data_IF_612098687344
#
_entry.id   IF_612098687344
#
_cell.length_a   1.000
_cell.length_b   1.000
_cell.length_c   1.000
_cell.angle_alpha   90.00
_cell.angle_beta   90.00
_cell.angle_gamma   90.00
#
_symmetry.space_group_name_H-M   'P 1'
#
loop_
_entity.id
_entity.type
_entity.pdbx_description
1 polymer ?
#
# COMPACT_ATOMS: atom_id res chain seq x y z
N UNK A 1 -7.46 -21.30 -51.30
CA UNK A 1 -7.90 -20.76 -49.43
C UNK A 1 -6.19 -19.57 -49.11
N UNK A 2 -7.50 -18.25 -49.63
CA UNK A 2 -6.29 -17.33 -49.31
C UNK A 2 -7.60 -16.13 -48.95
N UNK A 3 -8.70 -16.22 -47.78
CA UNK A 3 -9.43 -15.23 -47.67
C UNK A 3 -9.75 -15.41 -45.81
N UNK A 4 -9.35 -16.46 -45.20
CA UNK A 4 -10.02 -16.29 -43.92
C UNK A 4 -9.38 -15.46 -43.07
N UNK A 5 -8.24 -14.72 -43.14
CA UNK A 5 -7.15 -14.20 -42.06
C UNK A 5 -7.77 -12.60 -42.28
N UNK A 6 -8.03 -12.21 -43.27
CA UNK A 6 -8.25 -10.55 -43.21
C UNK A 6 -9.70 -10.49 -42.54
N UNK A 7 -10.17 -11.27 -42.16
CA UNK A 7 -12.34 -11.19 -41.40
C UNK A 7 -11.79 -11.07 -39.89
N UNK A 8 -10.68 -11.70 -39.48
CA UNK A 8 -10.87 -11.31 -38.12
C UNK A 8 -9.91 -10.32 -37.95
N UNK A 9 -8.95 -9.79 -38.57
CA UNK A 9 -9.03 -8.17 -38.36
C UNK A 9 -9.54 -6.86 -38.31
N UNK A 10 -10.67 -7.19 -39.30
CA UNK A 10 -12.04 -6.26 -39.42
C UNK A 10 -12.87 -6.64 -38.23
N UNK A 11 -12.64 -7.57 -37.67
CA UNK A 11 -13.40 -7.71 -36.65
C UNK A 11 -12.91 -7.12 -34.88
N UNK A 12 -11.76 -7.29 -35.09
CA UNK A 12 -11.08 -6.58 -33.77
C UNK A 12 -11.05 -5.16 -34.48
N UNK A 13 -11.17 -3.98 -35.39
CA UNK A 13 -10.80 -3.09 -35.38
C UNK A 13 -12.48 -2.34 -35.05
N UNK A 14 -13.74 -2.81 -34.76
CA UNK A 14 -15.24 -2.85 -34.13
C UNK A 14 -15.40 -2.58 -32.94
N UNK A 15 -14.35 -2.52 -32.01
CA UNK A 15 -14.63 -2.65 -30.40
C UNK A 15 -13.67 -1.81 -30.40
N UNK A 16 -14.26 -0.79 -29.28
CA UNK A 16 -13.94 0.50 -28.92
C UNK A 16 -12.89 1.18 -29.00
N UNK A 17 -13.54 2.31 -30.25
CA UNK A 17 -12.22 3.71 -30.09
C UNK A 17 -13.57 4.66 -29.31
N UNK A 18 -13.11 4.80 -28.07
CA UNK A 18 -13.31 6.19 -27.48
C UNK A 18 -11.65 6.98 -27.64
N UNK A 19 -11.88 7.77 -28.44
CA UNK A 19 -11.17 8.84 -28.66
C UNK A 19 -11.16 10.15 -27.74
N UNK A 20 -9.82 10.41 -27.25
CA UNK A 20 -9.63 11.31 -26.56
C UNK A 20 -10.08 12.70 -26.79
N UNK A 21 -11.27 13.50 -25.99
CA UNK A 21 -11.68 14.54 -26.92
C UNK A 21 -13.53 14.59 -27.22
N UNK A 22 -13.66 13.00 -27.62
CA UNK A 22 -15.23 13.28 -27.80
C UNK A 22 -16.54 12.57 -27.00
N UNK A 23 -17.56 13.43 -26.58
CA UNK A 23 -18.40 12.95 -25.76
C UNK A 23 -18.73 10.90 -25.53
N UNK A 24 -18.70 10.91 -24.22
CA UNK A 24 -18.89 9.26 -24.35
C UNK A 24 -20.38 9.17 -24.57
N UNK A 25 -20.32 7.74 -24.59
CA UNK A 25 -21.33 7.28 -25.63
C UNK A 25 -23.00 7.63 -24.44
N UNK A 26 -24.00 7.77 -25.29
CA UNK A 26 -24.82 8.02 -24.62
C UNK A 26 -26.18 7.13 -23.60
N UNK A 27 -26.39 7.28 -22.38
CA UNK A 27 -26.11 6.38 -21.10
C UNK A 27 -28.20 6.14 -21.87
N UNK A 28 -28.71 6.71 -22.85
CA UNK A 28 -30.43 6.15 -22.82
C UNK A 28 -30.00 5.43 -24.25
N UNK A 29 -28.57 5.53 -25.02
CA UNK A 29 -28.30 4.17 -25.88
C UNK A 29 -29.02 2.73 -25.54
N UNK A 30 -29.79 2.06 -26.56
CA UNK A 30 -30.66 1.13 -26.40
C UNK A 30 -29.53 -0.19 -25.59
N UNK A 31 -28.49 -0.05 -25.62
CA UNK A 31 -27.34 -0.96 -25.05
C UNK A 31 -27.34 -0.69 -23.74
N UNK A 32 -27.20 0.34 -23.77
CA UNK A 32 -27.17 0.80 -21.86
C UNK A 32 -28.34 0.30 -21.27
N UNK A 33 -29.61 0.94 -22.06
CA UNK A 33 -30.80 0.24 -21.55
C UNK A 33 -30.84 -1.49 -21.41
N UNK A 34 -30.49 -1.80 -22.25
CA UNK A 34 -30.56 -3.40 -22.11
C UNK A 34 -29.54 -4.15 -20.92
N UNK A 35 -28.19 -3.26 -20.40
CA UNK A 35 -27.28 -3.83 -19.33
C UNK A 35 -27.90 -3.72 -18.49
N UNK A 36 -28.69 -1.97 -18.18
CA UNK A 36 -29.40 -1.51 -16.92
C UNK A 36 -31.02 -2.81 -16.94
N UNK A 37 -31.59 -3.21 -17.57
CA UNK A 37 -32.54 -4.30 -17.37
C UNK A 37 -31.93 -5.68 -17.29
N UNK A 38 -30.99 -6.21 -17.09
CA UNK A 38 -30.35 -7.28 -16.81
C UNK A 38 -30.08 -7.26 -15.57
N UNK A 39 -29.73 -6.13 -15.09
CA UNK A 39 -28.97 -5.83 -13.84
C UNK A 39 -30.29 -6.06 -13.09
N UNK A 40 -31.64 -4.93 -13.33
CA UNK A 40 -32.43 -4.91 -12.50
C UNK A 40 -33.89 -5.94 -12.47
N UNK A 41 -33.57 -6.89 -13.54
CA UNK A 41 -34.35 -8.18 -13.84
C UNK A 41 -33.87 -9.29 -12.83
N UNK A 42 -33.12 -9.18 -11.99
CA UNK A 42 -32.87 -10.18 -11.31
C UNK A 42 -32.63 -9.78 -9.52
N UNK A 43 -33.70 -9.38 -9.19
CA UNK A 43 -34.41 -9.36 -8.10
C UNK A 43 -36.18 -8.90 -8.32
N UNK A 44 -36.62 -10.28 -8.29
CA UNK A 44 -37.91 -10.57 -7.87
C UNK A 44 -38.28 -12.33 -7.82
N UNK A 45 -38.45 -12.86 -6.53
CA UNK A 45 -38.86 -13.81 -6.41
C UNK A 45 -40.22 -14.06 -6.03
N UNK A 46 -40.89 -14.40 -6.30
CA UNK A 46 -42.24 -14.70 -5.45
C UNK A 46 -42.40 -15.55 -4.76
N UNK A 47 -43.05 -15.81 -3.53
CA UNK A 47 -43.53 -16.51 -2.78
C UNK A 47 -45.10 -17.05 -2.84
N UNK A 48 -44.87 -18.43 -3.33
CA UNK A 48 -45.99 -19.00 -3.18
C UNK A 48 -45.75 -20.73 -2.78
N UNK A 49 -46.88 -20.64 -1.69
CA UNK A 49 -46.60 -22.13 -0.98
C UNK A 49 -48.29 -22.86 -1.56
N UNK A 50 -47.50 -24.13 -1.74
CA UNK A 50 -49.33 -25.23 -2.04
C UNK A 50 -49.17 -26.36 -1.48
N UNK A 51 -49.63 -26.83 -0.47
CA UNK A 51 -49.86 -28.13 -0.29
C UNK A 51 -50.16 -29.31 -0.64
N UNK A 52 -49.67 -30.70 -0.43
CA UNK A 52 -50.20 -31.73 -0.39
C UNK A 52 -50.29 -32.44 -1.41
N UNK A 53 -49.55 -33.71 -1.87
CA UNK A 53 -50.42 -35.12 -1.77
C UNK A 53 -49.62 -35.92 -2.35
N UNK A 54 -49.72 -37.24 -1.43
CA UNK A 54 -49.19 -38.17 -0.96
C UNK A 54 -49.13 -39.23 -2.72
N UNK A 55 -48.36 -40.17 -2.72
CA UNK A 55 -48.47 -41.81 -2.81
C UNK A 55 -46.91 -42.16 -2.91
N UNK A 56 -46.86 -43.63 -2.90
CA UNK A 56 -45.12 -43.98 -2.36
C UNK A 56 -45.09 -44.52 -4.33
N UNK A 57 -43.52 -44.72 -5.08
CA UNK A 57 -43.19 -46.31 -4.82
C UNK A 57 -41.84 -46.33 -5.36
N UNK A 58 -41.04 -47.23 -5.00
CA UNK A 58 -39.92 -47.31 -5.46
C UNK A 58 -39.61 -47.60 -6.79
N UNK A 59 -38.40 -47.06 -7.61
CA UNK A 59 -37.57 -48.00 -8.66
C UNK A 59 -36.23 -47.32 -8.86
N UNK A 60 -35.45 -48.46 -8.73
CA UNK A 60 -33.83 -48.45 -8.72
C UNK A 60 -33.80 -47.65 -10.51
N UNK A 61 -32.73 -46.74 -10.24
CA UNK A 61 -31.81 -46.56 -11.88
C UNK A 61 -30.93 -45.20 -11.53
N UNK A 62 -29.63 -46.21 -11.89
CA UNK A 62 -28.34 -45.07 -12.41
C UNK A 62 -28.64 -44.21 -13.10
N UNK A 63 -28.21 -43.03 -13.26
CA UNK A 63 -27.63 -42.42 -14.04
C UNK A 63 -26.46 -41.29 -13.47
N UNK A 64 -24.94 -41.51 -14.00
CA UNK A 64 -24.00 -40.61 -14.08
C UNK A 64 -24.82 -39.10 -14.32
N UNK A 65 -24.77 -37.75 -14.65
CA UNK A 65 -24.93 -36.23 -15.36
C UNK A 65 -23.46 -35.84 -14.55
N UNK A 66 -22.79 -35.74 -15.21
CA UNK A 66 -22.17 -34.33 -15.35
C UNK A 66 -21.58 -33.09 -14.71
N UNK A 67 -20.68 -33.32 -13.69
CA UNK A 67 -20.25 -32.26 -13.04
C UNK A 67 -19.98 -30.98 -14.16
N UNK A 68 -20.92 -29.81 -13.96
CA UNK A 68 -20.37 -28.59 -15.15
C UNK A 68 -19.47 -27.75 -14.15
N UNK A 69 -18.26 -27.95 -14.25
CA UNK A 69 -17.56 -26.65 -13.77
C UNK A 69 -17.21 -25.58 -14.95
N UNK A 70 -18.54 -24.94 -14.21
CA UNK A 70 -18.35 -23.21 -14.89
C UNK A 70 -17.50 -22.58 -14.55
N UNK A 71 -16.17 -22.49 -15.69
CA UNK A 71 -15.32 -21.52 -15.70
C UNK A 71 -15.84 -20.26 -16.29
N UNK A 72 -16.34 -19.47 -15.17
CA UNK A 72 -16.61 -17.82 -15.61
C UNK A 72 -15.30 -17.42 -16.01
N UNK A 73 -14.38 -17.37 -17.02
CA UNK A 73 -13.21 -16.53 -17.56
C UNK A 73 -13.61 -14.99 -17.12
N UNK A 74 -13.32 -13.72 -16.11
CA UNK A 74 -13.52 -12.53 -16.70
C UNK A 74 -12.12 -12.35 -17.50
N UNK A 75 -11.92 -11.94 -19.05
CA UNK A 75 -11.12 -11.29 -18.85
C UNK A 75 -10.95 -9.79 -19.36
N UNK A 76 -10.40 -9.07 -18.60
CA UNK A 76 -10.48 -7.78 -18.36
C UNK A 76 -9.60 -7.27 -17.25
N UNK A 77 -7.99 -7.09 -17.11
CA UNK A 77 -7.32 -6.24 -16.70
C UNK A 77 -5.96 -7.19 -16.31
N UNK A 78 -4.74 -6.48 -16.32
CA UNK A 78 -3.69 -6.87 -16.93
C UNK A 78 -3.14 -8.53 -15.84
N UNK A 79 -2.56 -9.48 -16.70
CA UNK A 79 -2.42 -11.00 -15.68
C UNK A 79 -1.68 -10.98 -14.76
N UNK A 80 -1.93 -10.21 -13.85
CA UNK A 80 -1.45 -10.38 -12.23
C UNK A 80 -1.96 -12.10 -11.81
N UNK A 81 -0.89 -12.72 -11.90
CA UNK A 81 -0.98 -14.13 -10.73
C UNK A 81 -1.14 -13.75 -9.27
N UNK A 82 -2.27 -13.84 -9.00
CA UNK A 82 -2.33 -13.40 -8.01
C UNK A 82 -2.42 -14.84 -7.16
N UNK A 83 -1.22 -14.99 -6.33
CA UNK A 83 -1.45 -16.38 -5.63
C UNK A 83 -2.16 -16.10 -4.26
N UNK A 84 -2.89 -16.67 -4.04
CA UNK A 84 -3.21 -16.58 -2.51
C UNK A 84 -2.72 -17.95 -1.68
N UNK A 85 -2.82 -17.61 0.02
CA UNK A 85 -2.68 -19.14 1.02
C UNK A 85 -3.65 -20.04 -0.10
N UNK A 86 -3.26 -21.26 -0.71
CA UNK A 86 -4.01 -22.22 -1.15
C UNK A 86 -4.91 -22.24 0.06
N UNK A 87 -6.20 -22.86 -0.71
CA UNK A 87 -7.28 -22.99 0.75
C UNK A 87 -7.20 -24.62 -0.01
N UNK A 88 -6.69 -25.30 0.88
CA UNK A 88 -6.75 -26.52 1.54
C UNK A 88 -7.62 -26.50 3.25
N UNK A 89 -8.69 -25.35 3.55
CA UNK A 89 -9.57 -25.67 4.64
C UNK A 89 -10.63 -25.36 4.59
N UNK A 90 -11.40 -25.59 4.11
CA UNK A 90 -13.13 -26.32 4.68
C UNK A 90 -13.85 -24.60 4.36
N UNK A 91 -14.20 -24.68 2.75
CA UNK A 91 -15.67 -24.06 2.71
C UNK A 91 -16.34 -23.07 3.51
N UNK A 92 -15.89 -21.86 4.15
CA UNK A 92 -16.77 -20.38 4.73
C UNK A 92 -15.29 -19.34 4.02
N UNK A 93 -16.33 -18.45 3.62
CA UNK A 93 -15.44 -17.42 2.93
C UNK A 93 -14.93 -16.36 3.98
N UNK A 94 -13.22 -16.36 3.82
CA UNK A 94 -12.59 -16.25 4.64
C UNK A 94 -11.48 -15.11 3.25
N UNK A 95 -11.53 -13.78 4.18
CA UNK A 95 -10.53 -13.14 3.62
C UNK A 95 -9.18 -13.78 4.00
N UNK A 96 -8.20 -13.56 3.18
CA UNK A 96 -6.94 -14.10 3.42
C UNK A 96 -6.23 -13.46 4.33
N UNK A 97 -5.47 -13.65 5.03
CA UNK A 97 -4.74 -12.78 6.13
C UNK A 97 -3.51 -12.10 5.45
N UNK A 98 -2.85 -12.38 3.93
CA UNK A 98 -2.49 -11.47 2.94
C UNK A 98 -2.86 -11.90 1.18
N UNK A 99 -2.22 -11.12 0.13
CA UNK A 99 -2.59 -11.20 -0.77
C UNK A 99 -1.36 -10.93 -1.46
N UNK A 100 -0.12 -11.72 -2.11
CA UNK A 100 0.46 -11.27 -2.65
C UNK A 100 0.74 -11.02 -4.54
N UNK A 101 1.02 -10.18 -4.74
CA UNK A 101 0.75 -10.44 -6.99
C UNK A 101 2.13 -9.79 -7.48
N UNK A 102 2.35 -10.60 -8.45
CA UNK A 102 3.44 -9.78 -9.37
C UNK A 102 3.20 -9.31 -10.61
N UNK A 103 3.67 -8.16 -10.79
CA UNK A 103 3.39 -7.92 -12.39
C UNK A 103 4.25 -8.18 -13.05
N UNK A 104 4.13 -7.79 -15.20
CA UNK A 104 4.81 -8.29 -15.91
C UNK A 104 6.19 -7.55 -15.62
N UNK A 105 5.98 -6.03 -14.91
CA UNK A 105 7.08 -5.51 -14.95
C UNK A 105 8.19 -5.68 -13.68
N UNK A 106 7.81 -6.99 -12.68
CA UNK A 106 8.44 -7.48 -11.88
C UNK A 106 8.55 -6.67 -10.68
N UNK A 107 7.50 -5.87 -10.48
CA UNK A 107 6.96 -5.62 -9.34
C UNK A 107 6.24 -6.15 -7.87
N UNK A 108 5.95 -6.70 -7.23
CA UNK A 108 5.38 -6.96 -6.51
C UNK A 108 4.35 -6.06 -5.45
N UNK A 109 3.11 -6.71 -5.19
CA UNK A 109 2.33 -6.10 -4.58
C UNK A 109 1.52 -7.13 -3.60
N UNK A 110 1.97 -6.17 -2.37
CA UNK A 110 1.92 -7.20 -0.93
C UNK A 110 0.55 -6.50 -0.05
N UNK A 111 -0.23 -7.13 0.11
CA UNK A 111 -1.58 -6.28 1.48
C UNK A 111 -1.65 -7.77 2.37
N UNK A 112 -1.58 -6.68 3.40
CA UNK A 112 -1.80 -8.07 4.57
C UNK A 112 -2.86 -7.60 5.57
N UNK A 113 -4.00 -8.50 5.50
CA UNK A 113 -5.20 -7.99 6.48
C UNK A 113 -4.77 -8.80 7.73
N UNK A 114 -4.21 -9.84 8.16
CA UNK A 114 -3.66 -10.17 9.31
C UNK A 114 -2.26 -10.56 9.80
N UNK A 115 -1.70 -10.58 10.76
CA UNK A 115 -0.24 -9.69 11.07
C UNK A 115 0.14 -11.57 11.32
N UNK A 116 -0.82 -12.73 11.73
CA UNK A 116 -0.14 -13.99 12.19
C UNK A 116 0.34 -15.00 11.13
N UNK A 117 0.20 -14.66 9.51
CA UNK A 117 1.20 -15.55 8.91
C UNK A 117 2.34 -15.21 8.43
N UNK A 118 3.12 -14.62 8.79
CA UNK A 118 4.14 -13.83 8.35
C UNK A 118 5.18 -14.84 7.69
N UNK A 119 5.53 -15.84 8.09
CA UNK A 119 5.83 -17.15 7.83
C UNK A 119 5.36 -17.68 5.77
N UNK A 120 3.91 -17.82 6.33
CA UNK A 120 3.61 -18.06 4.89
C UNK A 120 3.64 -16.72 3.51
N UNK A 121 3.90 -15.49 4.21
CA UNK A 121 4.07 -14.08 3.71
C UNK A 121 5.37 -14.65 3.00
N UNK A 122 6.00 -14.15 4.13
CA UNK A 122 7.82 -14.88 3.72
C UNK A 122 7.82 -15.87 2.39
N UNK A 123 7.43 -17.24 2.44
CA UNK A 123 7.51 -18.12 1.74
C UNK A 123 6.76 -17.65 0.35
N UNK A 124 5.32 -17.03 0.51
CA UNK A 124 5.11 -16.48 -1.06
C UNK A 124 5.77 -15.26 -1.91
N UNK A 125 6.66 -14.64 -1.27
CA UNK A 125 7.78 -13.32 -1.29
C UNK A 125 8.78 -14.16 -2.13
N UNK A 126 9.82 -15.09 -1.06
CA UNK A 126 10.50 -15.98 -1.87
C UNK A 126 10.18 -17.10 -3.28
N UNK A 127 9.04 -17.09 -3.02
CA UNK A 127 8.55 -18.17 -5.06
C UNK A 127 8.29 -17.12 -5.97
N UNK A 128 8.22 -15.59 -5.54
CA UNK A 128 8.39 -14.34 -6.07
C UNK A 128 9.82 -14.17 -6.51
N UNK A 129 10.46 -14.50 -6.01
CA UNK A 129 12.41 -14.16 -6.07
C UNK A 129 12.22 -12.98 -5.69
N UNK A 130 11.83 -12.38 -4.45
CA UNK A 130 11.71 -11.21 -3.53
C UNK A 130 13.02 -12.08 -2.97
N UNK A 131 14.34 -11.33 -2.69
CA UNK A 131 15.20 -11.39 -1.58
C UNK A 131 14.01 -10.77 0.23
N UNK A 132 13.34 -11.52 0.49
CA UNK A 132 13.35 -10.72 1.48
C UNK A 132 12.93 -11.83 2.99
N UNK A 133 12.87 -11.26 4.05
CA UNK A 133 12.79 -11.64 5.24
C UNK A 133 11.28 -11.35 5.62
N UNK A 134 10.28 -12.15 6.23
CA UNK A 134 9.00 -11.40 7.40
C UNK A 134 9.27 -12.17 8.42
N UNK A 135 9.21 -10.98 9.33
CA UNK A 135 8.93 -11.59 10.93
C UNK A 135 8.28 -11.14 11.69
N UNK A 136 7.69 -11.76 12.18
CA UNK A 136 6.13 -11.53 13.31
C UNK A 136 6.79 -10.92 14.24
N UNK A 137 6.76 -9.91 15.37
CA UNK A 137 6.81 -9.98 16.59
C UNK A 137 5.68 -9.24 17.51
N UNK A 138 5.47 -10.04 18.40
CA UNK A 138 4.55 -9.97 19.46
C UNK A 138 4.08 -8.85 20.32
N UNK A 139 3.27 -8.49 20.61
CA UNK A 139 3.41 -7.30 21.74
C UNK A 139 4.37 -6.94 22.74
N UNK A 140 4.83 -5.88 23.20
CA UNK A 140 6.08 -5.83 23.75
C UNK A 140 7.53 -6.45 23.62
N UNK A 141 7.70 -6.97 22.27
CA UNK A 141 9.02 -7.39 21.36
C UNK A 141 9.02 -7.44 20.38
N UNK A 142 10.41 -6.64 20.28
CA UNK A 142 11.07 -6.79 18.91
C UNK A 142 12.10 -7.36 18.19
N UNK A 143 12.52 -7.69 17.38
CA UNK A 143 13.79 -8.43 16.95
C UNK A 143 15.33 -7.93 17.13
N UNK A 144 15.99 -8.30 17.68
CA UNK A 144 17.37 -8.16 18.51
C UNK A 144 18.28 -7.51 16.73
N UNK A 145 18.67 -6.19 17.17
CA UNK A 145 19.47 -5.55 15.74
C UNK A 145 21.24 -5.40 16.90
N UNK A 146 21.67 -5.54 15.60
CA UNK A 146 21.92 -5.27 14.24
C UNK A 146 21.82 -6.94 13.50
N UNK A 147 20.40 -7.36 12.83
CA UNK A 147 20.25 -8.40 12.40
C UNK A 147 21.46 -9.05 10.97
N UNK A 148 21.71 -7.48 10.32
CA UNK A 148 22.72 -7.60 9.03
C UNK A 148 23.62 -6.06 8.95
N UNK A 149 24.31 -5.93 8.07
CA UNK A 149 24.69 -4.38 7.61
C UNK A 149 23.45 -3.97 7.18
N UNK A 150 23.37 -2.57 7.57
CA UNK A 150 22.25 -1.91 6.70
C UNK A 150 22.65 -1.06 5.80
N UNK A 151 21.76 -1.01 4.88
CA UNK A 151 22.13 -0.32 3.75
C UNK A 151 21.19 1.18 3.41
N UNK A 152 22.46 1.86 4.16
CA UNK A 152 22.28 3.53 4.00
C UNK A 152 21.46 4.35 2.92
N UNK A 153 21.94 4.15 1.86
CA UNK A 153 21.52 4.26 0.42
C UNK A 153 20.08 3.36 -0.15
N UNK A 154 19.30 2.81 0.02
CA UNK A 154 18.22 2.65 -0.76
C UNK A 154 17.54 3.42 -2.10
N UNK A 155 17.94 2.58 -3.26
CA UNK A 155 17.15 2.51 -4.39
C UNK A 155 15.61 3.50 -4.42
N UNK A 156 15.78 4.77 -5.17
CA UNK A 156 14.42 4.86 -4.93
C UNK A 156 13.88 4.60 -5.86
N UNK A 157 12.08 3.72 -5.28
CA UNK A 157 11.19 2.88 -5.56
C UNK A 157 11.83 1.42 -5.67
N UNK A 158 12.43 1.26 -4.86
CA UNK A 158 12.48 -0.21 -4.58
C UNK A 158 11.66 -0.59 -3.53
N UNK A 159 11.19 0.08 -2.64
CA UNK A 159 9.73 -0.39 -2.16
C UNK A 159 9.31 0.84 -1.46
N UNK A 160 7.99 0.94 -1.34
CA UNK A 160 7.20 1.84 -0.92
C UNK A 160 6.43 1.33 0.56
N UNK A 161 6.71 2.34 1.15
CA UNK A 161 6.66 2.36 3.14
C UNK A 161 5.01 1.41 3.08
N UNK A 162 4.82 1.10 3.86
CA UNK A 162 4.06 0.38 4.31
C UNK A 162 2.18 1.51 4.72
N UNK A 163 1.46 1.46 3.56
CA UNK A 163 0.40 2.16 3.33
C UNK A 163 -0.89 1.52 4.46
N UNK A 164 -1.38 1.99 4.79
CA UNK A 164 -3.09 1.41 5.31
C UNK A 164 -4.12 1.43 3.75
N UNK A 165 -4.57 0.07 3.94
CA UNK A 165 -5.71 -0.34 2.80
C UNK A 165 -6.63 0.61 2.49
N UNK A 166 -6.72 1.28 1.20
CA UNK A 166 -7.78 2.48 1.06
C UNK A 166 -9.34 1.60 1.41
N UNK A 167 -9.87 2.17 2.24
CA UNK A 167 -11.53 1.52 1.86
C UNK A 167 -11.50 0.24 3.45
N UNK A 168 -10.24 0.13 4.01
CA UNK A 168 -10.51 -0.77 4.80
C UNK A 168 -10.85 0.05 6.46
N UNK A 169 -11.94 0.02 6.87
CA UNK A 169 -12.72 0.62 7.78
C UNK A 169 -11.87 0.60 9.05
N UNK A 170 -11.27 -0.94 9.21
CA UNK A 170 -10.58 -1.16 9.86
C UNK A 170 -9.51 -0.69 10.48
N UNK A 171 -8.55 -0.07 9.49
CA UNK A 171 -7.22 0.27 9.57
C UNK A 171 -6.46 -0.41 10.05
N UNK A 172 -6.29 -1.24 10.11
CA UNK A 172 -5.84 -2.99 10.87
C UNK A 172 -5.08 -3.49 9.57
N UNK A 173 -5.40 -3.21 8.28
CA UNK A 173 -4.20 -3.74 7.53
C UNK A 173 -3.05 -2.87 6.46
N UNK A 174 -2.20 -3.65 6.26
CA UNK A 174 -1.24 -2.83 5.46
C UNK A 174 -0.96 -3.25 4.06
N UNK A 175 -0.21 -2.38 3.41
CA UNK A 175 -0.20 -2.43 1.61
C UNK A 175 1.08 -1.87 1.58
N UNK A 176 1.46 -2.38 0.60
CA UNK A 176 2.89 -2.16 0.07
C UNK A 176 3.34 -3.04 -1.82
N UNK A 177 4.26 -1.96 -2.19
CA UNK A 177 4.90 -2.92 -3.10
C UNK A 177 6.74 -2.77 -2.92
N UNK A 178 7.18 -3.43 -4.21
CA UNK A 178 8.52 -3.65 -4.23
C UNK A 178 9.04 -4.11 -5.35
N UNK A 179 9.75 -3.24 -5.55
CA UNK A 179 10.88 -4.02 -7.49
C UNK A 179 11.88 -4.67 -7.08
N UNK A 180 11.44 -5.88 -7.43
CA UNK A 180 12.51 -6.99 -7.55
C UNK A 180 13.73 -6.68 -8.40
N UNK A 181 13.80 -5.62 -9.50
CA UNK A 181 14.78 -5.17 -10.41
C UNK A 181 15.87 -4.08 -9.86
N UNK A 182 15.15 -4.00 -8.79
CA UNK A 182 16.07 -2.46 -8.03
C UNK A 182 17.56 -3.34 -6.97
N UNK A 183 16.94 -4.60 -6.68
CA UNK A 183 17.80 -4.98 -5.57
C UNK A 183 19.08 -5.22 -5.84
N UNK A 184 20.46 -4.98 -5.07
CA UNK A 184 21.74 -5.02 -5.80
C UNK A 184 22.00 -6.59 -5.40
N UNK A 185 22.95 -7.00 -5.58
CA UNK A 185 23.32 -8.76 -5.48
C UNK A 185 23.54 -8.57 -3.95
N UNK A 186 22.92 -9.73 -3.39
CA UNK A 186 23.04 -9.68 -1.73
C UNK A 186 22.21 -9.05 -1.05
N UNK A 187 21.51 -8.08 -1.40
CA UNK A 187 20.78 -7.47 -0.91
C UNK A 187 19.34 -8.28 -0.21
N UNK A 188 18.68 -7.98 0.95
CA UNK A 188 17.13 -8.59 1.80
C UNK A 188 16.64 -7.53 2.20
N UNK A 189 15.16 -7.64 2.03
CA UNK A 189 14.67 -6.43 2.07
C UNK A 189 13.72 -7.11 3.51
N UNK A 190 13.87 -6.61 4.59
CA UNK A 190 13.74 -7.53 6.20
C UNK A 190 12.54 -6.03 6.42
N UNK A 191 11.44 -6.92 6.31
CA UNK A 191 10.43 -6.88 6.72
C UNK A 191 9.55 -7.17 8.27
N UNK A 192 9.25 -6.58 9.79
CA UNK A 192 9.10 -6.59 10.58
C UNK A 192 8.08 -6.28 11.13
N UNK A 193 6.80 -7.25 11.01
CA UNK A 193 5.24 -6.79 11.06
C UNK A 193 5.10 -7.33 12.58
N UNK A 194 4.10 -6.33 13.06
CA UNK A 194 3.44 -7.01 14.82
C UNK A 194 2.08 -6.14 14.56
N UNK A 195 1.16 -6.27 15.70
CA UNK A 195 -0.06 -6.31 15.66
C UNK A 195 -0.66 -4.75 15.53
N UNK A 196 0.38 -3.57 15.98
CA UNK A 196 0.18 -2.40 16.19
C UNK A 196 1.59 -1.40 15.17
N UNK A 197 2.54 -2.50 14.68
CA UNK A 197 3.82 -1.79 14.15
C UNK A 197 3.72 -2.71 12.73
N UNK A 198 4.92 -1.67 12.42
CA UNK A 198 5.45 -2.22 11.37
C UNK A 198 6.56 -1.90 10.76
N UNK A 199 8.00 -2.25 10.42
CA UNK A 199 9.35 -1.60 9.98
C UNK A 199 10.11 -2.22 8.90
N UNK A 200 10.43 -1.94 7.79
CA UNK A 200 11.01 -2.06 6.81
C UNK A 200 12.82 -1.70 6.32
N UNK A 201 13.33 -2.46 6.94
CA UNK A 201 14.68 -2.17 6.66
C UNK A 201 15.40 -3.31 5.46
N UNK A 202 16.30 -2.01 4.81
CA UNK A 202 17.13 -2.92 3.62
C UNK A 202 18.66 -3.43 4.14
N UNK A 203 18.96 -4.67 3.59
CA UNK A 203 20.24 -4.95 4.60
C UNK A 203 20.95 -5.66 3.52
N UNK A 204 22.12 -5.88 3.70
CA UNK A 204 23.37 -6.27 2.62
C UNK A 204 23.65 -7.68 3.80
N UNK A 205 24.10 -8.13 2.70
CA UNK A 205 24.80 -10.07 3.30
C UNK A 205 23.75 -10.61 4.01
N UNK A 206 24.31 -11.70 4.80
CA UNK A 206 23.18 -12.52 5.67
C UNK A 206 22.76 -11.75 6.67
N UNK A 207 21.06 -12.14 6.21
CA UNK A 207 20.32 -11.50 7.47
C UNK A 207 20.06 -12.65 8.74
N UNK A 208 20.18 -12.33 10.41
CA UNK A 208 20.31 -13.22 10.37
C UNK A 208 18.84 -13.41 11.36
N UNK A 209 18.40 -14.72 12.02
CA UNK A 209 17.10 -14.59 12.27
C UNK A 209 16.33 -13.59 13.11
N UNK A 210 15.50 -13.24 12.86
CA UNK A 210 14.78 -12.35 14.50
C UNK A 210 14.79 -13.23 15.75
N UNK A 211 15.60 -12.97 16.69
CA UNK A 211 15.65 -13.11 18.35
C UNK A 211 14.85 -12.40 19.04
N UNK A 212 13.69 -12.79 19.28
CA UNK A 212 12.88 -11.86 20.44
C UNK A 212 13.38 -11.81 21.20
N UNK A 213 13.92 -10.00 21.64
CA UNK A 213 13.78 -9.71 22.74
C UNK A 213 12.67 -8.69 23.55
N UNK A 214 13.05 -8.57 24.84
CA UNK A 214 12.10 -7.49 25.43
C UNK A 214 11.71 -6.08 24.52
N UNK A 215 10.96 -5.35 23.85
CA UNK A 215 10.73 -4.57 23.31
C UNK A 215 11.22 -2.79 24.28
N UNK A 216 12.52 -2.54 24.48
CA UNK A 216 12.64 -1.77 25.21
C UNK A 216 12.10 -0.67 24.55
N UNK A 217 11.83 -0.52 23.56
CA UNK A 217 10.50 0.65 23.30
C UNK A 217 9.90 0.91 23.60
N UNK A 218 9.51 0.21 24.57
CA UNK A 218 8.02 0.21 25.30
C UNK A 218 8.49 0.90 26.81
N UNK A 219 9.53 1.73 26.81
CA UNK A 219 9.88 2.61 27.56
C UNK A 219 9.55 3.98 26.99
N UNK A 220 9.06 3.95 25.56
CA UNK A 220 8.51 4.95 24.70
C UNK A 220 6.45 4.50 25.06
N UNK A 221 6.33 4.72 26.18
CA UNK A 221 4.81 5.34 26.57
C UNK A 221 4.69 6.77 25.54
N UNK A 222 4.99 7.39 24.92
CA UNK A 222 5.11 8.38 24.12
C UNK A 222 3.79 8.95 24.54
N UNK A 223 3.43 9.28 25.82
CA UNK A 223 1.96 10.14 25.58
C UNK A 223 2.16 11.18 25.06
N UNK A 224 3.52 11.35 24.63
CA UNK A 224 3.92 12.77 23.61
C UNK A 224 4.78 12.30 22.97
N UNK A 225 4.70 12.26 21.36
CA UNK A 225 6.04 12.15 20.49
C UNK A 225 7.29 12.95 20.39
N UNK A 226 8.11 12.82 19.97
CA UNK A 226 9.53 13.40 20.39
C UNK A 226 9.44 14.50 19.73
N UNK A 227 8.97 14.83 18.65
CA UNK A 227 8.93 15.67 17.93
C UNK A 227 7.18 16.18 17.77
N UNK A 228 7.07 17.40 17.72
CA UNK A 228 5.52 17.95 17.43
C UNK A 228 5.09 19.18 16.39
N UNK A 229 4.59 19.37 15.58
CA UNK A 229 3.96 20.34 14.66
C UNK A 229 4.49 21.59 15.29
N UNK A 230 5.61 22.50 14.50
CA UNK A 230 5.93 23.48 15.37
C UNK A 230 5.46 24.57 14.86
N UNK A 231 4.65 24.86 13.68
CA UNK A 231 3.77 25.69 13.12
C UNK A 231 1.90 25.84 13.97
N UNK A 232 1.98 24.92 14.58
CA UNK A 232 0.53 24.85 15.34
C UNK A 232 0.33 25.80 16.31
N UNK A 233 -0.79 26.67 16.80
CA UNK A 233 -0.78 27.76 17.58
C UNK A 233 -0.13 27.50 19.11
N UNK A 234 0.69 28.52 19.63
CA UNK A 234 1.67 28.35 20.97
C UNK A 234 2.73 27.66 20.93
N UNK A 235 3.03 27.30 19.39
CA UNK A 235 4.70 26.63 19.24
C UNK A 235 5.79 27.09 18.80
N UNK A 236 6.55 26.82 18.61
CA UNK A 236 8.01 27.75 18.26
C UNK A 236 7.74 28.42 16.65
N UNK A 237 7.26 27.73 15.83
CA UNK A 237 6.73 28.15 14.08
C UNK A 237 5.26 28.61 14.35
N UNK A 238 4.80 28.75 15.31
CA UNK A 238 3.34 29.78 15.23
C UNK A 238 3.30 30.74 14.72
N UNK A 239 1.78 30.47 13.48
CA UNK A 239 1.90 31.75 12.53
C UNK A 239 2.66 31.82 11.56
N UNK A 240 3.89 30.88 11.12
CA UNK A 240 4.51 30.72 10.16
C UNK A 240 4.41 29.38 9.17
N UNK A 241 3.69 29.50 8.19
CA UNK A 241 3.69 28.25 7.11
C UNK A 241 4.89 28.33 6.36
N UNK A 242 5.08 26.52 6.75
CA UNK A 242 6.47 26.24 6.27
C UNK A 242 6.37 25.50 4.84
N UNK A 243 4.93 24.56 5.01
CA UNK A 243 4.75 23.81 3.63
C UNK A 243 5.21 24.25 2.95
N UNK A 244 5.64 23.57 1.43
CA UNK A 244 6.23 23.75 0.09
C UNK A 244 7.12 24.91 -0.20
N UNK A 245 7.24 25.68 1.13
CA UNK A 245 8.40 26.64 0.88
C UNK A 245 9.83 26.04 0.55
N UNK A 246 10.47 26.71 -0.06
CA UNK A 246 12.09 26.73 -0.18
C UNK A 246 12.93 26.51 1.26
N UNK A 247 13.91 25.79 1.80
CA UNK A 247 14.65 25.89 3.05
C UNK A 247 14.97 27.09 2.50
N UNK A 248 15.68 28.17 1.77
CA UNK A 248 16.02 29.01 1.85
C UNK A 248 14.95 30.40 2.38
N UNK A 249 13.87 29.95 2.06
CA UNK A 249 12.96 30.69 2.68
C UNK A 249 12.30 30.68 4.07
N UNK A 250 13.16 29.35 5.05
CA UNK A 250 12.37 28.97 5.79
C UNK A 250 13.57 29.34 7.02
N UNK A 251 14.69 28.72 6.43
CA UNK A 251 16.33 29.33 7.71
C UNK A 251 16.10 30.79 7.91
N UNK A 252 15.80 31.68 7.14
CA UNK A 252 15.73 33.07 7.86
C UNK A 252 14.89 33.60 9.20
N UNK A 253 13.38 32.51 8.91
CA UNK A 253 12.53 33.02 10.24
C UNK A 253 13.13 31.83 11.00
N UNK A 254 13.79 30.50 11.49
CA UNK A 254 14.39 30.20 12.11
C UNK A 254 15.03 30.49 12.92
N UNK A 255 16.48 31.83 12.21
CA UNK A 255 17.51 31.92 12.66
C UNK A 255 16.79 32.96 13.20
N UNK A 256 15.73 34.10 12.92
CA UNK A 256 15.04 35.25 13.28
C UNK A 256 14.62 34.86 14.61
N UNK A 257 14.11 34.05 14.65
CA UNK A 257 13.45 33.09 16.23
C UNK A 257 14.36 32.39 17.09
N UNK A 258 15.49 32.63 16.80
CA UNK A 258 17.15 31.86 17.66
C UNK A 258 16.72 29.93 17.50
N UNK A 259 16.21 29.40 16.69
CA UNK A 259 15.87 28.24 16.98
C UNK A 259 17.05 27.39 15.71
N UNK A 260 17.60 26.17 16.33
CA UNK A 260 18.35 24.98 15.47
C UNK A 260 17.59 24.71 15.00
N UNK A 261 18.60 24.04 14.08
CA UNK A 261 17.86 23.35 12.53
C UNK A 261 18.50 21.99 12.71
N UNK A 262 17.57 21.00 12.22
CA UNK A 262 18.24 19.31 12.10
C UNK A 262 17.50 19.39 10.40
N UNK A 263 17.76 18.34 9.84
CA UNK A 263 16.90 18.16 8.48
C UNK A 263 16.50 16.70 8.92
N UNK A 264 15.12 16.22 8.36
CA UNK A 264 14.57 15.02 8.00
C UNK A 264 14.69 15.01 6.49
N UNK A 265 15.69 13.71 5.93
CA UNK A 265 15.82 13.86 4.53
C UNK A 265 14.56 12.93 4.31
N UNK A 266 13.23 12.74 3.27
CA UNK A 266 12.51 11.86 3.20
C UNK A 266 12.49 11.22 1.88
N UNK A 267 12.25 10.10 1.79
CA UNK A 267 12.12 8.89 0.51
C UNK A 267 10.86 9.12 0.47
N UNK A 268 9.97 9.67 -0.84
CA UNK A 268 9.02 9.27 -0.98
C UNK A 268 8.83 8.71 -2.15
N UNK A 269 7.56 7.82 -1.97
CA UNK A 269 7.51 6.64 -2.96
C UNK A 269 6.99 6.74 -4.40
N UNK A 270 7.47 6.33 -5.29
CA UNK A 270 7.09 6.76 -6.62
C UNK A 270 5.41 6.82 -6.69
N UNK A 271 5.18 8.08 -7.64
CA UNK A 271 3.90 8.30 -7.81
C UNK A 271 2.85 8.75 -6.77
N UNK A 272 3.80 9.57 -5.35
CA UNK A 272 3.58 10.13 -4.54
C UNK A 272 1.97 10.10 -4.11
N UNK A 273 2.05 9.01 -3.67
CA UNK A 273 0.48 8.67 -3.34
C UNK A 273 0.58 9.24 -2.02
N UNK A 274 1.26 9.94 -1.29
CA UNK A 274 1.16 9.95 0.23
C UNK A 274 1.94 8.97 1.20
N UNK A 275 2.48 9.57 1.93
CA UNK A 275 3.10 8.97 3.16
C UNK A 275 5.08 9.52 2.67
N UNK A 276 5.72 9.17 3.42
CA UNK A 276 7.23 9.07 3.45
C UNK A 276 7.66 8.11 4.04
N UNK A 277 9.28 7.82 3.99
CA UNK A 277 10.04 7.24 4.72
C UNK A 277 10.67 8.51 4.92
N UNK A 278 11.41 7.57 6.43
CA UNK A 278 12.90 8.08 6.75
C UNK A 278 14.30 8.17 5.72
N UNK A 279 14.63 9.04 5.20
CA UNK A 279 15.80 8.39 4.12
C UNK A 279 17.12 9.03 5.62
N UNK A 280 17.24 9.74 5.85
CA UNK A 280 18.50 10.17 6.71
C UNK A 280 18.00 11.28 7.71
N UNK A 281 18.75 11.58 9.01
CA UNK A 281 18.44 12.83 9.75
C UNK A 281 20.16 13.45 10.44
N UNK A 282 20.07 14.84 9.72
CA UNK A 282 21.26 15.00 9.51
C UNK A 282 21.48 16.66 10.25
N UNK A 283 22.38 17.56 10.82
CA UNK A 283 22.78 19.16 10.87
C UNK A 283 23.19 19.58 10.27
N UNK A 284 23.97 19.02 8.98
CA UNK A 284 24.94 19.16 7.65
C UNK A 284 23.66 20.42 7.23
N UNK A 285 23.79 21.31 6.59
CA UNK A 285 23.08 22.58 5.45
C UNK A 285 22.62 21.32 4.64
N UNK A 286 21.41 21.68 4.15
CA UNK A 286 20.82 20.70 2.38
C UNK A 286 20.61 22.26 1.68
N UNK A 287 20.54 21.99 0.52
CA UNK A 287 20.56 23.25 -0.48
C UNK A 287 19.28 23.86 -0.27
N UNK A 288 19.31 24.89 -0.49
CA UNK A 288 18.45 26.34 -0.18
C UNK A 288 17.18 25.93 -1.03
N UNK A 289 17.64 25.62 -1.86
CA UNK A 289 16.13 25.04 -3.18
C UNK A 289 15.43 23.79 -2.73
N UNK A 290 15.41 23.10 -1.88
CA UNK A 290 15.20 22.05 -1.18
C UNK A 290 13.60 22.79 -0.38
N UNK A 291 12.79 21.48 -0.82
CA UNK A 291 11.31 21.88 0.02
C UNK A 291 10.77 21.20 0.94
N UNK A 292 10.81 21.60 1.77
CA UNK A 292 10.20 22.19 3.12
C UNK A 292 8.71 21.54 2.85
N UNK A 293 8.55 20.44 3.85
CA UNK A 293 7.00 19.79 3.83
C UNK A 293 6.09 19.77 5.00
N UNK A 294 6.98 20.14 6.07
CA UNK A 294 6.61 20.35 7.61
C UNK A 294 8.03 20.18 8.47
N UNK A 295 7.81 21.18 9.52
CA UNK A 295 8.69 21.65 10.60
C UNK A 295 7.98 20.69 11.77
N UNK A 296 8.68 20.63 12.67
CA UNK A 296 8.66 19.69 14.37
C UNK A 296 9.36 20.05 15.02
N UNK A 297 9.13 20.52 16.13
CA UNK A 297 9.75 21.32 17.30
C UNK A 297 10.06 19.84 17.93
N UNK A 298 11.64 20.00 18.42
CA UNK A 298 11.84 18.76 19.54
C UNK A 298 10.70 19.03 20.92
N UNK A 299 10.61 18.04 21.49
CA UNK A 299 9.92 17.98 22.80
C UNK A 299 11.43 17.90 23.83
N UNK A 300 12.11 17.34 23.68
CA UNK A 300 13.67 16.69 24.27
C UNK A 300 14.43 17.87 24.40
N UNK A 301 14.94 18.54 23.20
CA UNK A 301 15.72 19.33 22.92
C UNK A 301 14.93 20.79 22.59
N UNK A 302 14.45 21.54 23.49
CA UNK A 302 13.70 22.84 22.97
C UNK A 302 14.78 23.86 22.42
N UNK A 303 14.19 24.35 21.57
CA UNK A 303 14.60 25.59 20.49
C UNK A 303 14.68 24.59 18.79
N UNK A 304 15.21 23.02 19.23
CA UNK A 304 15.57 22.50 17.75
C UNK A 304 14.18 22.16 17.01
N UNK A 305 14.30 22.82 15.51
CA UNK A 305 13.39 22.21 14.70
C UNK A 305 14.08 21.47 14.00
N UNK A 306 13.19 20.17 13.42
CA UNK A 306 13.67 19.68 12.61
C UNK A 306 12.41 19.83 11.27
N UNK A 307 13.27 20.18 9.82
CA UNK A 307 12.46 20.46 8.57
C UNK A 307 12.42 18.98 7.76
N UNK A 308 11.25 18.19 7.64
CA UNK A 308 10.55 17.39 6.62
C UNK A 308 11.10 17.83 5.57
N UNK A 309 12.19 17.80 4.93
CA UNK A 309 12.61 18.10 3.35
C UNK A 309 12.44 16.98 2.20
N UNK A 310 12.32 17.54 0.83
CA UNK A 310 13.04 16.90 -0.25
C UNK A 310 13.69 17.76 -1.19
N UNK A 311 14.79 17.26 -1.97
CA UNK A 311 15.99 17.92 -2.79
C UNK A 311 14.30 17.80 -4.29
N UNK A 312 13.80 17.49 -4.66
CA UNK A 312 12.74 17.75 -5.77
C UNK A 312 11.12 17.83 -5.16
N UNK A 313 10.70 18.59 -5.71
CA UNK A 313 8.94 19.40 -5.25
C UNK A 313 8.49 18.55 -6.19
N UNK A 314 7.06 18.10 -5.19
CA UNK A 314 6.52 16.85 -5.83
C UNK A 314 4.54 17.72 -5.85
N UNK A 315 3.77 17.03 -6.76
CA UNK A 315 2.46 17.43 -6.79
C UNK A 315 1.76 17.47 -5.63
N UNK A 316 1.81 16.51 -4.90
CA UNK A 316 1.37 16.77 -3.32
C UNK A 316 2.15 16.62 -1.99
N UNK A 317 1.35 16.86 -0.90
CA UNK A 317 2.42 17.07 0.47
C UNK A 317 2.74 15.57 0.60
N UNK A 318 3.98 14.84 0.45
CA UNK A 318 4.14 13.88 1.08
C UNK A 318 3.78 13.66 2.49
N UNK A 319 4.14 13.95 3.65
CA UNK A 319 4.06 14.20 4.73
C UNK A 319 2.11 13.63 5.10
N UNK A 320 1.11 14.51 4.27
CA UNK A 320 -0.45 14.23 4.56
C UNK A 320 -1.24 13.89 3.21
N UNK A 321 -0.04 13.85 2.16
CA UNK A 321 -1.08 12.72 1.38
C UNK A 321 -1.65 14.08 0.18
N UNK A 322 -2.06 15.36 0.26
CA UNK A 322 -2.97 16.04 -0.26
C UNK A 322 -2.48 17.66 -0.24
N UNK A 323 -2.99 18.32 -0.95
CA UNK A 323 -3.20 20.32 -0.35
C UNK A 323 -3.53 20.74 0.82
N UNK A 324 -2.71 21.39 1.64
CA UNK A 324 -3.21 21.57 2.93
C UNK A 324 -4.16 23.09 2.34
N UNK A 325 -5.19 22.91 2.37
CA UNK A 325 -5.91 24.44 2.38
C UNK A 325 -7.65 23.57 2.87
N UNK A 326 -7.76 23.39 4.22
CA UNK A 326 -8.82 24.02 5.27
C UNK A 326 -8.65 23.75 6.88
N UNK A 327 -8.16 24.98 7.02
CA UNK A 327 -8.05 25.52 8.38
C UNK A 327 -6.91 24.63 9.72
N UNK A 328 -5.94 25.59 10.22
CA UNK A 328 -5.57 24.56 11.26
C UNK A 328 -6.83 24.81 12.22
N UNK A 329 -7.45 23.82 13.06
CA UNK A 329 -8.42 24.29 13.36
C UNK A 329 -7.91 25.14 14.90
N UNK A 330 -8.39 26.27 15.18
CA UNK A 330 -8.44 27.29 16.16
C UNK A 330 -8.25 26.99 17.42
#
# INVERSE_FOLDING_TARGET
MKNDHENEMEALSALARVRPGEPGGDPAAPGALALLTSITGSADGPVTGTRRARHMRRARGFRLRRVAIGLAAVTGLAAAVVIGPSLLRDGTGLNPSYAVSKDSDGVVYVTVHEFGDAEGLRRQLRSLNVPATVDYTPPGKKCREPRGEHVERIPPGLYSVPQEIPGDERREGWQMRIDTKLFEPGQTFVWTIGERSTSTILMSGPVSPCVLVPDDSIGRVETDPPYRVATTKGRSLAGFRVDEKTVGEVLPELRRRGLKTEYLIMAIPPGNPGGFGELRVQDEPVGDEWVVWEAEESVRTPGLIRLLVTERRYDKNPVYGGPRDAIIPE
#
